data_IF_733212121174
#
_entry.id   IF_733212121174
#
_cell.length_a   1.000
_cell.length_b   1.000
_cell.length_c   1.000
_cell.angle_alpha   90.00
_cell.angle_beta   90.00
_cell.angle_gamma   90.00
#
_symmetry.space_group_name_H-M   'P 1'
#
loop_
_entity.id
_entity.type
_entity.pdbx_description
1 polymer ?
#
# COMPACT_ATOMS: atom_id res chain seq x y z
N UNK A 1 -11.74 -14.64 -3.69
CA UNK A 1 -10.64 -13.68 -3.40
C UNK A 1 -9.57 -12.99 -4.62
N UNK A 2 -9.73 -13.30 -5.81
CA UNK A 2 -9.85 -12.63 -6.97
C UNK A 2 -9.75 -11.37 -7.08
N UNK A 3 -9.66 -10.09 -7.67
CA UNK A 3 -9.96 -8.68 -7.61
C UNK A 3 -9.96 -8.32 -9.41
N UNK A 4 -11.21 -9.22 -9.51
CA UNK A 4 -12.01 -9.18 -11.09
C UNK A 4 -11.84 -7.94 -11.24
N UNK A 5 -12.81 -7.00 -10.49
CA UNK A 5 -13.21 -5.49 -10.91
C UNK A 5 -11.79 -4.82 -11.40
N UNK A 6 -10.70 -5.09 -11.21
CA UNK A 6 -9.37 -4.80 -11.79
C UNK A 6 -8.95 -4.71 -13.28
N UNK A 7 -10.07 -5.34 -13.89
CA UNK A 7 -9.91 -5.24 -15.42
C UNK A 7 -11.47 -4.32 -15.77
N UNK A 8 -11.65 -3.98 -15.21
CA UNK A 8 -12.91 -3.27 -15.44
C UNK A 8 -12.59 -2.08 -15.40
N UNK A 9 -12.66 -0.93 -16.44
CA UNK A 9 -11.81 0.29 -16.82
C UNK A 9 -13.08 1.49 -15.54
N UNK A 10 -14.34 1.02 -15.25
CA UNK A 10 -14.73 1.57 -14.99
C UNK A 10 -15.23 1.74 -13.60
N UNK A 11 -14.51 0.46 -12.81
CA UNK A 11 -14.68 0.52 -11.74
C UNK A 11 -13.06 0.97 -11.10
N UNK A 12 -12.05 0.62 -11.48
CA UNK A 12 -10.61 1.43 -11.66
C UNK A 12 -9.87 2.16 -12.19
N UNK A 13 -9.70 3.37 -11.91
CA UNK A 13 -8.98 4.56 -12.67
C UNK A 13 -7.54 3.85 -12.50
N UNK A 14 -6.95 3.62 -11.01
CA UNK A 14 -5.40 3.34 -11.21
C UNK A 14 -5.61 2.32 -9.91
N UNK A 15 -4.72 1.47 -10.45
CA UNK A 15 -4.61 0.03 -9.70
C UNK A 15 -3.29 0.05 -8.94
N UNK A 16 -3.15 -0.65 -7.78
CA UNK A 16 -0.98 -0.70 -7.51
C UNK A 16 -0.72 -2.30 -7.47
N UNK A 17 -1.64 -2.56 -8.48
CA UNK A 17 -1.16 -4.24 -9.15
C UNK A 17 -1.59 -5.00 -10.23
N UNK A 18 -0.99 -5.62 -10.99
CA UNK A 18 -1.51 -6.00 -12.78
C UNK A 18 -2.70 -7.52 -12.69
N UNK A 19 -2.55 -7.92 -11.75
CA UNK A 19 -3.73 -9.25 -11.88
C UNK A 19 -4.28 -9.55 -11.13
N UNK A 20 -4.38 -9.21 -10.10
CA UNK A 20 -5.29 -8.95 -9.30
C UNK A 20 -5.67 -9.93 -8.42
N UNK A 21 -4.69 -10.82 -7.99
CA UNK A 21 -4.13 -12.12 -7.37
C UNK A 21 -3.61 -11.64 -6.02
N UNK A 22 -3.12 -10.45 -5.99
CA UNK A 22 -2.65 -10.06 -4.24
C UNK A 22 -3.25 -11.34 -2.92
N UNK A 23 -4.14 -10.70 -2.89
CA UNK A 23 -4.92 -11.37 -1.66
C UNK A 23 -5.39 -13.22 -1.86
N UNK A 24 -5.15 -13.13 -3.15
CA UNK A 24 -5.62 -14.74 -3.09
C UNK A 24 -3.57 -15.24 -3.56
N UNK A 25 -2.99 -15.02 -3.29
CA UNK A 25 -1.81 -15.22 -3.13
C UNK A 25 -1.45 -15.63 -1.01
N UNK A 26 -1.70 -14.43 -0.53
CA UNK A 26 -1.65 -14.06 0.99
C UNK A 26 -2.96 -15.09 1.29
N UNK A 27 -4.08 -15.51 0.58
CA UNK A 27 -4.43 -17.11 1.14
C UNK A 27 -3.91 -18.03 1.12
N UNK A 28 -3.18 -18.30 -0.05
CA UNK A 28 -2.37 -19.45 -0.58
C UNK A 28 -1.59 -20.02 0.42
N UNK A 29 -0.46 -18.65 1.06
CA UNK A 29 0.12 -18.82 1.96
C UNK A 29 -0.07 -18.63 3.68
N UNK A 30 -1.23 -18.67 3.70
CA UNK A 30 -2.22 -18.29 5.56
C UNK A 30 -2.09 -19.74 5.83
N UNK A 31 -2.01 -19.88 7.09
CA UNK A 31 -2.77 -21.03 7.76
C UNK A 31 -4.55 -20.82 7.95
N UNK A 32 -4.74 -19.63 8.24
CA UNK A 32 -6.11 -19.03 8.28
C UNK A 32 -6.00 -17.44 7.87
N UNK A 33 -7.12 -17.38 6.96
CA UNK A 33 -7.46 -16.22 6.58
C UNK A 33 -9.14 -15.75 6.83
N UNK A 34 -9.33 -14.58 7.54
CA UNK A 34 -10.94 -14.63 7.14
C UNK A 34 -11.14 -13.09 6.73
N UNK A 35 -11.66 -12.90 5.94
CA UNK A 35 -12.40 -12.01 5.22
C UNK A 35 -13.76 -11.23 5.24
N UNK A 36 -13.40 -10.07 6.35
CA UNK A 36 -14.97 -9.43 6.29
C UNK A 36 -15.02 -8.45 5.31
N UNK A 37 -16.21 -8.13 4.70
CA UNK A 37 -16.62 -7.36 3.79
C UNK A 37 -17.85 -6.59 4.05
N UNK A 38 -18.19 -5.15 4.02
CA UNK A 38 -19.40 -4.67 4.25
C UNK A 38 -19.72 -3.91 3.05
N UNK A 39 -20.75 -3.78 2.49
CA UNK A 39 -21.28 -3.49 1.25
C UNK A 39 -22.85 -3.82 1.04
N UNK A 40 -23.81 -2.59 0.75
CA UNK A 40 -25.16 -3.04 0.35
C UNK A 40 -25.61 -3.00 1.86
N UNK A 41 -25.31 -2.46 2.58
CA UNK A 41 -25.97 -2.78 3.94
C UNK A 41 -25.61 -3.65 4.82
N UNK A 42 -24.78 -4.49 4.35
CA UNK A 42 -24.74 -5.66 4.72
C UNK A 42 -23.39 -6.29 4.96
N UNK A 43 -23.40 -7.25 6.34
CA UNK A 43 -21.52 -7.80 6.66
C UNK A 43 -21.87 -9.02 6.35
N UNK A 44 -20.71 -9.35 5.99
CA UNK A 44 -20.03 -10.56 5.12
C UNK A 44 -19.23 -11.25 5.45
N UNK A 45 -18.81 -12.74 5.91
CA UNK A 45 -17.70 -13.53 6.23
C UNK A 45 -17.37 -14.60 5.79
N UNK A 46 -16.00 -14.81 4.74
CA UNK A 46 -16.17 -16.14 4.48
C UNK A 46 -14.89 -16.64 5.53
N UNK A 47 -14.51 -17.81 5.29
CA UNK A 47 -13.11 -18.08 6.54
C UNK A 47 -12.50 -18.83 5.23
N UNK A 48 -11.27 -19.18 5.19
CA UNK A 48 -10.05 -20.06 4.57
C UNK A 48 -9.19 -20.67 5.67
N UNK A 49 -8.73 -22.21 5.08
CA UNK A 49 -8.03 -22.47 6.02
C UNK A 49 -6.70 -23.06 4.70
N UNK A 50 -5.38 -22.87 4.76
CA UNK A 50 -4.30 -23.03 3.96
C UNK A 50 -4.78 -22.98 2.71
N UNK A 51 -5.94 -21.66 1.78
CA UNK A 51 -6.37 -21.46 0.66
C UNK A 51 -7.49 -21.97 0.43
N UNK A 52 -7.73 -23.14 1.18
CA UNK A 52 -9.18 -23.46 0.95
C UNK A 52 -10.67 -22.63 1.50
N UNK A 53 -11.57 -22.66 1.32
CA UNK A 53 -12.85 -21.86 1.91
C UNK A 53 -13.51 -22.89 2.62
N UNK A 54 -13.59 -22.72 3.82
CA UNK A 54 -14.32 -23.66 4.93
C UNK A 54 -15.89 -23.48 4.60
N UNK A 55 -16.25 -22.67 4.40
CA UNK A 55 -17.92 -21.76 4.17
C UNK A 55 -17.93 -21.08 3.09
N UNK A 56 -19.57 -21.25 2.71
CA UNK A 56 -19.62 -19.95 1.63
C UNK A 56 -19.32 -18.44 2.62
N UNK A 57 -19.97 -17.76 1.59
CA UNK A 57 -20.28 -16.47 2.22
C UNK A 57 -20.87 -15.98 3.14
N UNK A 58 -21.10 -16.06 4.01
CA UNK A 58 -22.13 -15.57 5.12
C UNK A 58 -21.93 -14.24 5.06
N UNK A 59 -24.03 -14.26 5.76
CA UNK A 59 -24.48 -12.65 6.11
C UNK A 59 -24.27 -12.95 7.03
N UNK A 60 -23.38 -11.93 8.35
CA UNK A 60 -23.48 -12.13 9.82
C UNK A 60 -24.17 -10.29 10.18
N UNK A 61 -24.52 -10.29 9.42
CA UNK A 61 -25.04 -8.55 10.24
C UNK A 61 -25.66 -7.38 9.43
N UNK A 62 -25.73 -6.22 9.80
CA UNK A 62 -26.12 -4.74 9.09
C UNK A 62 -24.49 -4.47 8.78
N UNK A 63 -24.73 -3.41 7.97
CA UNK A 63 -23.39 -2.75 7.88
C UNK A 63 -24.22 -1.07 7.41
N UNK A 64 -23.20 -0.20 8.49
CA UNK A 64 -23.70 1.31 8.29
C UNK A 64 -22.88 2.45 7.10
N UNK A 65 -21.49 1.12 6.34
CA UNK A 65 -20.57 1.88 5.52
C UNK A 65 -20.14 0.58 4.71
N UNK A 66 -19.36 0.85 3.96
CA UNK A 66 -18.74 0.17 3.34
C UNK A 66 -17.29 -0.04 3.73
N UNK A 67 -16.80 -0.93 3.26
CA UNK A 67 -15.13 -1.76 3.99
C UNK A 67 -14.40 -3.04 3.83
N UNK A 68 -13.61 -3.43 4.05
CA UNK A 68 -12.94 -4.43 3.60
C UNK A 68 -11.98 -4.73 5.20
N UNK A 69 -12.01 -5.40 5.77
CA UNK A 69 -11.45 -5.80 6.79
C UNK A 69 -10.73 -7.41 6.68
N UNK A 70 -9.37 -7.80 6.36
CA UNK A 70 -8.60 -9.06 6.39
C UNK A 70 -7.39 -9.29 7.15
N UNK A 71 -8.25 -10.70 7.95
CA UNK A 71 -7.37 -11.25 9.03
C UNK A 71 -6.65 -12.16 8.52
N UNK A 72 -5.21 -12.23 8.57
CA UNK A 72 -4.72 -13.58 8.11
C UNK A 72 -3.63 -13.94 9.53
N UNK A 73 -3.00 -15.20 8.72
CA UNK A 73 -2.31 -15.77 9.76
C UNK A 73 -1.48 -16.62 8.61
N UNK A 74 -0.01 -16.27 8.55
CA UNK A 74 0.99 -17.16 8.03
C UNK A 74 1.33 -18.16 8.38
N UNK A 75 1.50 -18.74 7.23
CA UNK A 75 1.40 -20.40 7.81
C UNK A 75 2.92 -20.70 8.04
N UNK A 76 3.30 -21.48 9.17
CA UNK A 76 4.31 -22.11 10.01
C UNK A 76 5.19 -23.00 8.64
N UNK A 77 4.17 -23.80 7.93
CA UNK A 77 5.03 -24.68 7.30
C UNK A 77 5.38 -24.12 5.74
N UNK A 78 5.16 -23.14 5.39
CA UNK A 78 5.91 -22.54 4.16
C UNK A 78 6.54 -21.33 4.94
N UNK A 79 6.65 -20.87 5.49
CA UNK A 79 7.86 -19.59 6.08
C UNK A 79 8.43 -20.29 7.20
N UNK A 80 9.83 -20.13 7.41
CA UNK A 80 10.55 -19.97 8.62
C UNK A 80 10.86 -19.44 9.81
N UNK A 81 9.78 -18.00 9.48
CA UNK A 81 9.34 -17.15 10.60
C UNK A 81 8.40 -16.46 9.82
N UNK A 82 7.73 -16.09 11.05
CA UNK A 82 6.01 -15.74 11.01
C UNK A 82 5.87 -14.39 11.40
N UNK A 83 6.98 -13.94 12.00
CA UNK A 83 7.28 -12.55 12.99
C UNK A 83 7.26 -11.19 11.54
N UNK A 84 6.22 -10.41 11.62
CA UNK A 84 6.72 -9.31 11.14
C UNK A 84 7.59 -8.11 11.67
N UNK A 85 8.49 -7.41 10.51
CA UNK A 85 9.08 -6.16 10.85
C UNK A 85 8.89 -5.06 10.92
N UNK A 86 8.41 -4.71 12.05
CA UNK A 86 7.67 -3.06 11.87
C UNK A 86 8.46 -1.92 11.24
N UNK A 87 9.27 -1.97 11.30
CA UNK A 87 10.98 -1.21 10.37
C UNK A 87 10.44 -1.14 8.69
N UNK A 88 10.35 -3.00 8.22
CA UNK A 88 10.39 -2.58 6.95
C UNK A 88 8.94 -2.66 6.71
N UNK A 89 7.61 -2.58 7.39
CA UNK A 89 6.72 -2.54 6.91
C UNK A 89 6.22 -1.00 7.18
N UNK A 90 6.75 -0.18 8.00
CA UNK A 90 6.84 1.08 7.95
C UNK A 90 7.41 1.75 6.77
N UNK A 91 8.82 1.41 6.47
CA UNK A 91 9.13 1.76 5.42
C UNK A 91 8.23 1.55 4.08
N UNK A 92 7.59 0.61 3.86
CA UNK A 92 6.76 0.35 2.33
C UNK A 92 5.37 0.78 2.92
N UNK A 93 4.91 0.91 3.97
CA UNK A 93 3.87 1.65 4.20
C UNK A 93 3.81 3.28 3.60
N UNK A 94 5.30 4.05 3.95
CA UNK A 94 5.35 4.94 3.38
C UNK A 94 5.66 5.17 2.14
N UNK A 95 6.29 4.81 1.42
CA UNK A 95 6.00 4.73 0.45
C UNK A 95 4.76 4.41 -0.64
N UNK A 96 3.87 3.17 0.03
CA UNK A 96 2.67 2.85 -0.74
C UNK A 96 1.88 4.18 -0.79
N UNK A 97 2.19 5.41 0.84
CA UNK A 97 1.63 6.53 0.68
C UNK A 97 2.01 7.96 0.36
N UNK A 98 3.09 8.19 -0.58
CA UNK A 98 4.16 8.68 -0.83
C UNK A 98 3.39 8.36 -2.58
N UNK A 99 2.97 6.67 -3.12
CA UNK A 99 3.17 6.44 -4.39
C UNK A 99 1.53 6.88 -4.76
N UNK A 100 0.50 7.15 -3.65
CA UNK A 100 -0.85 7.19 -3.68
C UNK A 100 -1.28 8.94 -2.91
N UNK A 101 -1.06 9.59 -3.53
CA UNK A 101 -1.88 11.10 -3.09
C UNK A 101 -3.14 10.98 -2.77
N UNK A 102 -2.92 11.59 -1.29
CA UNK A 102 -4.37 11.96 -0.46
C UNK A 102 -4.77 10.60 -0.10
N UNK A 103 -4.18 9.39 0.31
CA UNK A 103 -4.68 8.28 0.81
C UNK A 103 -4.04 8.10 2.53
N UNK A 104 -4.48 7.71 2.97
CA UNK A 104 -4.04 7.57 4.52
C UNK A 104 -3.56 6.38 5.27
N UNK A 105 -3.08 5.71 5.74
CA UNK A 105 -2.07 4.49 5.70
C UNK A 105 -1.61 5.02 7.19
N UNK A 106 -2.35 3.96 8.36
CA UNK A 106 -1.94 4.05 9.45
C UNK A 106 -1.51 2.42 9.90
N UNK A 107 0.11 2.18 10.67
CA UNK A 107 0.81 1.45 11.12
C UNK A 107 0.20 0.86 12.60
N UNK A 108 0.08 -0.14 13.27
CA UNK A 108 -0.35 -0.25 14.30
C UNK A 108 0.27 -1.60 14.83
N UNK A 109 1.65 -2.00 15.49
CA UNK A 109 2.02 -2.56 16.03
C UNK A 109 1.39 -2.87 17.76
N UNK A 110 0.90 -4.02 17.73
CA UNK A 110 0.00 -4.65 19.24
C UNK A 110 0.72 -5.38 19.69
N UNK A 111 1.95 -5.96 19.05
CA UNK A 111 2.79 -7.48 19.81
C UNK A 111 3.38 -7.23 21.26
N UNK A 112 3.62 -5.39 21.26
CA UNK A 112 4.49 -5.05 22.45
C UNK A 112 3.33 -4.47 23.08
N UNK A 113 3.97 -4.46 24.58
CA UNK A 113 2.65 -3.65 25.56
C UNK A 113 2.49 -2.20 25.65
N UNK A 114 3.71 -1.97 24.77
CA UNK A 114 2.87 -0.01 24.48
C UNK A 114 2.66 -0.30 22.68
N UNK A 115 1.85 -0.14 22.68
CA UNK A 115 1.10 -0.06 21.15
C UNK A 115 2.29 1.00 20.55
N UNK A 116 2.66 0.81 18.92
CA UNK A 116 3.59 2.10 18.44
C UNK A 116 2.75 1.91 17.27
N UNK A 117 2.30 3.11 16.49
CA UNK A 117 1.12 4.08 15.65
C UNK A 117 1.75 4.89 15.18
N UNK A 118 1.61 4.83 13.40
CA UNK A 118 2.41 5.78 12.82
C UNK A 118 1.02 5.98 11.62
N UNK A 119 0.93 6.93 11.49
CA UNK A 119 -0.03 7.64 10.29
C UNK A 119 0.96 7.84 8.97
N UNK A 120 0.86 7.86 7.60
CA UNK A 120 0.96 8.22 6.69
C UNK A 120 0.11 8.96 5.81
N UNK A 121 0.44 10.04 5.61
CA UNK A 121 -0.97 10.73 4.53
C UNK A 121 0.05 12.02 3.82
N UNK A 122 0.35 11.95 2.51
CA UNK A 122 0.84 13.22 1.75
C UNK A 122 0.03 13.71 0.44
N UNK A 123 0.11 14.85 0.65
CA UNK A 123 -0.27 15.19 -0.29
C UNK A 123 -0.34 15.93 -1.79
N UNK A 124 1.50 15.77 -1.72
CA UNK A 124 2.50 16.04 -2.68
C UNK A 124 2.55 14.92 -3.72
N UNK A 125 2.42 13.70 -3.33
CA UNK A 125 2.46 12.45 -3.76
C UNK A 125 3.95 12.23 -4.22
N UNK A 126 4.34 11.62 -5.22
CA UNK A 126 5.65 11.51 -6.19
C UNK A 126 6.62 12.42 -6.04
N UNK A 127 6.44 13.77 -5.69
CA UNK A 127 6.83 15.20 -5.89
C UNK A 127 7.65 15.05 -4.23
N UNK A 128 6.84 15.07 -3.53
CA UNK A 128 7.23 14.91 -1.98
C UNK A 128 8.12 13.68 -1.75
N UNK A 129 7.87 12.47 -2.34
CA UNK A 129 8.53 11.23 -2.23
C UNK A 129 10.27 11.39 -2.74
N UNK A 130 9.99 12.24 -3.93
CA UNK A 130 11.67 12.69 -4.53
C UNK A 130 12.01 13.33 -3.24
N UNK A 131 11.38 14.60 -2.68
CA UNK A 131 11.99 15.34 -2.06
C UNK A 131 12.21 15.18 -0.39
N UNK A 132 11.89 13.83 -0.11
CA UNK A 132 12.03 12.98 1.02
C UNK A 132 13.11 12.07 0.73
N UNK A 133 13.37 11.49 -0.56
CA UNK A 133 14.51 11.23 -0.68
C UNK A 133 15.83 11.46 -0.72
N UNK A 134 15.48 13.19 -1.09
CA UNK A 134 16.81 13.89 -0.68
C UNK A 134 17.02 14.40 -0.39
N UNK A 135 15.96 14.45 1.10
CA UNK A 135 16.54 15.38 2.50
C UNK A 135 18.38 14.59 2.95
N UNK A 136 18.54 14.13 3.18
CA UNK A 136 20.01 13.74 3.63
C UNK A 136 20.81 12.88 2.65
N UNK A 137 20.34 14.04 1.47
CA UNK A 137 21.49 14.15 0.10
C UNK A 137 22.24 14.98 0.10
N UNK A 138 23.97 15.33 -0.27
CA UNK A 138 24.64 16.51 -0.55
C UNK A 138 24.09 16.86 -1.48
N UNK A 139 23.66 18.52 -1.81
CA UNK A 139 22.91 18.93 -2.90
C UNK A 139 24.19 19.74 -3.93
N UNK A 140 23.84 19.22 -5.29
CA UNK A 140 24.86 20.11 -6.53
C UNK A 140 24.47 21.24 -6.05
N UNK A 141 26.01 22.10 -5.75
CA UNK A 141 25.95 23.30 -5.76
C UNK A 141 26.47 23.94 -6.96
N UNK A 142 26.24 25.34 -6.98
CA UNK A 142 26.62 26.10 -8.05
C UNK A 142 28.10 27.00 -8.01
N UNK A 143 28.67 28.11 -8.46
CA UNK A 143 29.54 28.29 -7.86
C UNK A 143 29.91 29.17 -6.99
N UNK A 144 28.79 29.92 -6.85
CA UNK A 144 28.44 30.42 -5.57
C UNK A 144 27.84 29.84 -4.34
N UNK A 145 28.17 28.56 -3.93
CA UNK A 145 27.55 27.76 -2.89
C UNK A 145 25.77 27.29 -2.70
N UNK A 146 25.33 28.41 -3.69
CA UNK A 146 23.98 27.67 -3.64
C UNK A 146 23.46 25.96 -4.62
N UNK A 147 22.47 25.99 -4.22
CA UNK A 147 21.68 24.79 -4.35
C UNK A 147 21.43 25.41 -6.34
N UNK A 148 22.12 23.95 -6.49
CA UNK A 148 21.16 24.09 -8.28
C UNK A 148 19.80 23.69 -8.58
N UNK A 149 19.31 22.53 -8.04
CA UNK A 149 18.03 22.07 -7.94
C UNK A 149 17.51 22.34 -6.25
N UNK A 150 16.45 23.60 -6.44
CA UNK A 150 16.26 23.80 -5.35
C UNK A 150 14.89 23.04 -5.25
N UNK A 151 13.99 22.55 -5.52
CA UNK A 151 12.94 21.74 -5.75
C UNK A 151 13.42 20.72 -7.48
N UNK A 152 12.21 19.18 -6.74
CA UNK A 152 12.76 18.50 -8.22
C UNK A 152 11.74 19.21 -9.31
N UNK A 153 11.60 18.51 -10.58
CA UNK A 153 11.39 18.46 -12.12
C UNK A 153 10.18 17.98 -11.67
N UNK A 154 9.23 18.15 -11.83
CA UNK A 154 7.41 17.64 -11.83
C UNK A 154 7.40 17.35 -13.23
N UNK A 155 6.86 16.39 -14.04
CA UNK A 155 6.16 16.46 -15.19
C UNK A 155 5.05 15.67 -15.22
N UNK A 156 3.90 15.83 -15.74
CA UNK A 156 2.71 15.03 -15.62
C UNK A 156 1.84 14.83 -17.09
N UNK A 157 1.46 14.09 -17.45
CA UNK A 157 0.91 13.89 -19.03
C UNK A 157 -0.58 12.86 -19.03
N UNK A 158 -1.12 13.29 -20.04
CA UNK A 158 -2.36 12.01 -20.15
C UNK A 158 -1.90 11.65 -21.81
N UNK A 159 -2.06 10.60 -22.17
CA UNK A 159 -1.59 10.54 -23.66
C UNK A 159 -2.69 9.09 -23.66
N UNK A 160 -3.50 8.79 -25.00
CA UNK A 160 -3.87 7.42 -25.17
C UNK A 160 -4.58 6.83 -23.40
N UNK A 161 -5.21 7.12 -23.06
CA UNK A 161 -5.58 6.64 -21.66
C UNK A 161 -4.35 6.50 -20.70
N UNK A 162 -3.30 6.30 -21.27
CA UNK A 162 -1.66 6.32 -20.16
C UNK A 162 -2.12 7.74 -19.62
N UNK A 163 -1.68 7.87 -18.17
CA UNK A 163 -1.67 8.95 -17.39
C UNK A 163 -0.06 8.70 -16.87
N UNK A 164 0.90 9.27 -16.76
CA UNK A 164 2.26 9.17 -16.50
C UNK A 164 2.39 10.75 -15.93
N UNK A 165 2.99 10.58 -14.89
CA UNK A 165 3.75 10.85 -13.65
C UNK A 165 4.95 10.99 -13.64
N UNK A 166 5.96 11.76 -13.68
CA UNK A 166 7.40 12.18 -13.58
C UNK A 166 8.22 13.01 -12.62
N UNK A 167 8.81 12.53 -11.40
CA UNK A 167 9.44 13.56 -10.55
C UNK A 167 10.88 12.97 -10.79
N UNK A 168 11.79 14.14 -10.60
CA UNK A 168 13.20 14.14 -10.77
C UNK A 168 13.96 15.22 -10.06
N UNK A 169 14.95 14.94 -9.52
CA UNK A 169 15.87 16.09 -9.02
C UNK A 169 17.31 14.97 -8.54
N UNK A 170 18.50 16.05 -9.11
CA UNK A 170 19.81 15.54 -9.19
C UNK A 170 20.12 16.33 -7.37
N UNK A 171 21.27 14.99 -7.07
CA UNK A 171 22.24 15.42 -6.06
C UNK A 171 23.82 14.69 -6.53
N UNK A 172 24.59 15.43 -5.37
CA UNK A 172 25.99 15.08 -5.66
C UNK A 172 26.54 13.59 -5.09
N UNK A 173 25.11 12.90 -4.52
CA UNK A 173 25.12 11.49 -3.73
C UNK A 173 25.44 10.95 -4.60
N UNK A 174 26.48 9.61 -4.96
CA UNK A 174 26.31 8.43 -5.61
C UNK A 174 25.17 7.63 -5.14
N UNK A 175 24.39 6.94 -6.18
CA UNK A 175 23.73 5.73 -5.62
C UNK A 175 24.02 4.53 -6.01
#
# INVERSE_FOLDING_TARGET
LHAGGKFDHDSYKVSGGLHGVGVSVVNALSEKLELFIERDGKKYLIEFRNGDAQNPLKVIGKAKSTGTKINFLPSKNIFSSTKFSFVILQKRMRELAFLNKGIQISLNDLTQKKAKNINFKFEGGILEFVEYLDQNREKLKNKNDNDLFKKPIYIEGLKNNVDIQCSLKWNAGYN
#
